data_IF_030117183625
#
_entry.id   IF_030117183625
#
_cell.length_a   1.000
_cell.length_b   1.000
_cell.length_c   1.000
_cell.angle_alpha   90.00
_cell.angle_beta   90.00
_cell.angle_gamma   90.00
#
_symmetry.space_group_name_H-M   'P 1'
#
loop_
_entity.id
_entity.type
_entity.pdbx_description
1 polymer ?
#
# COMPACT_ATOMS: atom_id res chain seq x y z
N UNK A 1 -6.34 24.63 22.87
CA UNK A 1 -6.99 23.51 22.26
C UNK A 1 -5.63 23.43 21.29
N UNK A 2 -5.46 21.92 21.31
CA UNK A 2 -4.34 21.79 20.04
C UNK A 2 -4.49 21.90 18.88
N UNK A 3 -3.23 22.18 17.65
CA UNK A 3 -3.70 22.11 16.71
C UNK A 3 -4.01 21.18 15.73
N UNK A 4 -3.56 19.72 16.15
CA UNK A 4 -4.46 18.10 15.77
C UNK A 4 -4.11 17.79 16.75
N UNK A 5 -5.09 16.45 16.79
CA UNK A 5 -5.21 15.49 17.13
C UNK A 5 -4.39 13.87 17.02
N UNK A 6 -3.77 14.15 15.89
CA UNK A 6 -3.04 12.63 15.35
C UNK A 6 -2.36 13.56 14.70
N UNK A 7 -0.91 13.22 15.00
CA UNK A 7 0.40 14.03 14.26
C UNK A 7 0.86 12.06 13.54
N UNK A 8 0.99 11.65 12.19
CA UNK A 8 1.38 10.80 11.46
C UNK A 8 2.97 11.43 10.63
N UNK A 9 3.88 10.18 10.58
CA UNK A 9 5.18 10.06 10.02
C UNK A 9 4.70 8.48 9.39
N UNK A 10 5.26 8.20 7.88
CA UNK A 10 5.35 7.25 7.45
C UNK A 10 6.22 7.37 6.03
N UNK A 11 5.86 6.10 5.55
CA UNK A 11 6.38 5.88 4.26
C UNK A 11 5.37 6.55 2.71
N UNK A 12 5.67 7.38 2.42
CA UNK A 12 4.84 7.93 1.11
C UNK A 12 4.59 6.58 -0.03
N UNK A 13 3.50 5.84 -0.04
CA UNK A 13 3.42 4.98 -1.12
C UNK A 13 1.89 5.03 -2.14
N UNK A 14 2.30 4.44 -2.82
CA UNK A 14 0.93 4.19 -3.64
C UNK A 14 1.18 2.99 -4.01
N UNK A 15 -0.46 2.62 -3.62
CA UNK A 15 -0.69 0.71 -3.78
C UNK A 15 -0.70 0.95 -5.48
N UNK A 16 -0.10 -0.35 -5.46
CA UNK A 16 -0.89 -0.92 -6.79
C UNK A 16 -1.85 -2.60 -6.53
N UNK A 17 -2.88 -2.11 -6.39
CA UNK A 17 -3.94 -3.32 -6.41
C UNK A 17 -4.24 -4.53 -7.80
N UNK A 18 -3.79 -5.81 -7.75
CA UNK A 18 -3.94 -6.08 -8.78
C UNK A 18 -4.94 -7.61 -8.43
N UNK A 19 -6.10 -7.46 -9.02
CA UNK A 19 -6.68 -8.97 -8.64
C UNK A 19 -6.03 -10.44 -8.88
N UNK A 20 -5.32 -11.29 -8.51
CA UNK A 20 -4.99 -12.57 -8.46
C UNK A 20 -5.60 -14.00 -8.07
N UNK A 21 -5.18 -14.82 -8.49
CA UNK A 21 -5.71 -16.48 -7.82
C UNK A 21 -4.10 -16.37 -6.84
N UNK A 22 -4.50 -17.53 -6.01
CA UNK A 22 -3.71 -18.23 -4.99
C UNK A 22 -2.34 -18.99 -5.93
N UNK A 23 -2.53 -19.75 -6.91
CA UNK A 23 -1.66 -19.88 -8.24
C UNK A 23 -0.32 -18.80 -8.43
N UNK A 24 -0.89 -17.95 -8.47
CA UNK A 24 -0.14 -17.01 -8.80
C UNK A 24 1.05 -16.64 -8.07
N UNK A 25 0.60 -16.17 -6.67
CA UNK A 25 1.30 -16.19 -5.88
C UNK A 25 2.14 -17.85 -4.83
N UNK A 26 2.06 -19.10 -5.45
CA UNK A 26 2.63 -20.11 -5.38
C UNK A 26 4.12 -19.63 -6.63
N UNK A 27 3.35 -19.36 -7.87
CA UNK A 27 4.58 -19.60 -9.15
C UNK A 27 5.33 -18.39 -8.55
N UNK A 28 5.27 -17.38 -8.70
CA UNK A 28 6.29 -16.26 -8.07
C UNK A 28 6.66 -16.49 -6.64
N UNK A 29 6.75 -17.62 -5.90
CA UNK A 29 7.29 -17.24 -4.26
C UNK A 29 6.86 -16.14 -3.48
N UNK A 30 5.51 -15.80 -3.50
CA UNK A 30 4.97 -14.74 -2.40
C UNK A 30 4.09 -15.52 -1.72
N UNK A 31 4.96 -15.26 -0.36
CA UNK A 31 3.90 -16.01 0.67
C UNK A 31 2.26 -14.85 1.16
N UNK A 32 1.49 -15.47 1.14
CA UNK A 32 -0.15 -15.05 1.54
C UNK A 32 0.06 -14.25 2.75
N UNK A 33 -0.42 -12.51 2.93
CA UNK A 33 -1.03 -12.32 3.94
C UNK A 33 0.50 -11.61 4.78
N UNK A 34 1.33 -11.44 3.98
CA UNK A 34 2.53 -10.45 4.62
C UNK A 34 2.93 -9.13 3.77
N UNK A 35 3.83 -8.74 4.38
CA UNK A 35 4.38 -7.63 4.02
C UNK A 35 5.89 -7.65 3.71
N UNK A 36 6.40 -8.17 1.96
CA UNK A 36 7.44 -8.40 2.10
C UNK A 36 8.20 -7.13 1.31
N UNK A 37 9.53 -6.74 1.52
CA UNK A 37 10.34 -5.60 1.08
C UNK A 37 11.01 -6.76 -0.26
N UNK A 38 10.63 -5.73 -1.34
CA UNK A 38 11.81 -6.36 -2.62
C UNK A 38 12.50 -5.09 -2.96
N UNK A 39 13.28 -5.82 -3.72
CA UNK A 39 14.68 -4.90 -4.55
C UNK A 39 13.59 -4.25 -6.03
N UNK A 40 14.70 -3.36 -6.51
CA UNK A 40 13.91 -3.03 -7.83
C UNK A 40 14.11 -3.79 -8.93
N UNK A 41 14.63 -5.19 -9.10
CA UNK A 41 14.58 -6.28 -9.75
C UNK A 41 13.87 -7.02 -9.47
N UNK A 42 13.26 -7.47 -8.36
CA UNK A 42 12.44 -8.48 -7.78
C UNK A 42 10.69 -7.44 -8.23
N UNK A 43 10.74 -6.15 -7.98
CA UNK A 43 9.56 -5.92 -8.02
C UNK A 43 9.35 -5.84 -9.53
N UNK A 44 10.30 -5.05 -10.45
CA UNK A 44 9.62 -5.10 -11.93
C UNK A 44 9.48 -6.71 -12.68
N UNK A 45 10.38 -7.84 -12.28
CA UNK A 45 9.58 -8.92 -12.32
C UNK A 45 7.99 -10.02 -11.97
N UNK A 46 7.67 -8.92 -10.74
CA UNK A 46 6.34 -8.81 -10.64
C UNK A 46 5.41 -7.93 -11.16
N UNK A 47 5.86 -6.97 -11.44
CA UNK A 47 5.26 -6.19 -12.68
C UNK A 47 4.84 -6.80 -14.34
N UNK A 48 5.94 -7.13 -14.64
CA UNK A 48 6.47 -7.71 -16.14
C UNK A 48 5.00 -9.41 -15.87
N UNK A 49 5.37 -10.15 -14.34
CA UNK A 49 4.27 -11.47 -14.26
C UNK A 49 2.92 -10.96 -13.79
N UNK A 50 2.36 -9.64 -13.93
CA UNK A 50 1.08 -9.10 -13.54
C UNK A 50 0.48 -8.92 -14.93
N UNK A 51 1.53 -8.67 -16.03
CA UNK A 51 0.88 -8.16 -17.43
C UNK A 51 0.14 -8.63 -17.89
N UNK A 52 -1.27 -8.50 -18.35
CA UNK A 52 -3.06 -8.72 -18.72
C UNK A 52 -3.67 -8.94 -17.31
N UNK A 53 -3.40 -8.83 -16.24
CA UNK A 53 -4.10 -8.10 -14.78
C UNK A 53 -4.38 -6.07 -15.38
N UNK A 54 -5.51 -6.47 -14.36
CA UNK A 54 -6.18 -4.85 -14.61
C UNK A 54 -5.69 -4.52 -13.45
N UNK A 55 -5.08 -3.50 -13.19
CA UNK A 55 -4.36 -3.12 -11.70
C UNK A 55 -5.65 -1.73 -11.59
N UNK A 56 -5.49 -1.64 -10.07
CA UNK A 56 -6.03 -0.48 -9.80
C UNK A 56 -4.87 0.57 -9.19
N UNK A 57 -4.81 2.05 -9.25
CA UNK A 57 -3.99 2.88 -8.30
C UNK A 57 -4.61 3.28 -7.19
N UNK A 58 -4.08 3.37 -6.04
CA UNK A 58 -4.90 4.57 -4.58
C UNK A 58 -3.02 4.94 -4.24
N UNK A 59 -3.68 6.14 -3.37
CA UNK A 59 -3.31 6.27 -2.04
C UNK A 59 -2.75 5.28 -1.37
N UNK A 60 -1.47 5.31 -0.87
CA UNK A 60 -1.40 3.84 -0.07
C UNK A 60 -0.41 4.95 1.06
N UNK A 61 0.30 3.73 2.07
CA UNK A 61 1.14 4.05 3.14
C UNK A 61 0.29 3.77 4.36
N UNK A 62 0.59 2.93 5.37
CA UNK A 62 -0.10 2.95 6.70
C UNK A 62 -0.78 3.89 7.69
N UNK A 63 0.28 4.65 7.97
CA UNK A 63 0.21 6.31 8.58
C UNK A 63 -0.56 6.91 7.92
N UNK A 64 -0.15 7.00 6.22
CA UNK A 64 -1.10 8.10 5.41
C UNK A 64 -3.01 7.01 5.74
N UNK A 65 -3.19 6.43 5.33
CA UNK A 65 -4.54 5.72 5.35
C UNK A 65 -5.32 6.19 6.81
N UNK A 66 -3.85 5.97 7.84
CA UNK A 66 -4.79 6.22 8.78
C UNK A 66 -4.95 7.47 9.55
N UNK A 67 -4.43 8.59 8.70
CA UNK A 67 -4.48 9.78 9.12
C UNK A 67 -5.97 10.57 8.22
N UNK A 68 -5.95 9.76 6.77
CA UNK A 68 -6.91 10.39 6.07
C UNK A 68 -8.42 9.47 6.90
N UNK A 69 -8.20 8.30 7.32
CA UNK A 69 -9.39 7.57 7.98
C UNK A 69 -9.69 8.65 9.31
N UNK A 70 -8.96 8.76 10.45
CA UNK A 70 -9.02 10.46 11.10
C UNK A 70 -10.02 11.72 10.32
N UNK A 71 -9.35 11.75 9.25
CA UNK A 71 -9.76 13.39 8.90
C UNK A 71 -11.28 13.20 8.35
N UNK A 72 -12.07 11.48 7.59
CA UNK A 72 -12.59 11.70 7.45
C UNK A 72 -13.76 11.50 8.93
N UNK A 73 -13.07 10.68 9.82
CA UNK A 73 -14.02 10.95 11.47
C UNK A 73 -14.56 12.10 11.76
N UNK A 74 -13.84 13.21 10.99
CA UNK A 74 -13.82 14.58 11.84
C UNK A 74 -12.74 15.27 12.73
N UNK A 75 -11.96 14.10 13.38
CA UNK A 75 -10.41 14.77 13.45
C UNK A 75 -9.48 15.33 12.98
N UNK A 76 -8.86 16.89 13.77
CA UNK A 76 -7.62 17.22 13.14
C UNK A 76 -6.84 16.11 12.97
N UNK A 77 -5.80 16.01 11.74
CA UNK A 77 -4.50 15.24 11.43
C UNK A 77 -3.69 16.38 10.93
N UNK A 78 -2.31 15.22 10.70
CA UNK A 78 -1.22 15.41 10.07
C UNK A 78 -0.21 14.85 9.89
N UNK A 79 -0.06 14.65 8.31
CA UNK A 79 0.87 13.63 7.86
C UNK A 79 2.40 14.33 7.40
N UNK A 80 3.34 13.96 7.97
CA UNK A 80 4.83 14.31 7.48
C UNK A 80 5.74 12.96 6.44
#
# INVERSE_FOLDING_TARGET
MNKYNVYAIGNALVDMEFAIDDEFLTRMNIDKGVMTLVDTDQQQALYDALAGHTGKMASGGSAANTIIAVSHFGGKAFYS
#
